data_IF_880195310567
#
_entry.id   IF_880195310567
#
_cell.length_a   1.000
_cell.length_b   1.000
_cell.length_c   1.000
_cell.angle_alpha   90.00
_cell.angle_beta   90.00
_cell.angle_gamma   90.00
#
_symmetry.space_group_name_H-M   'P 1'
#
loop_
_entity.id
_entity.type
_entity.pdbx_description
1 polymer ?
#
# COMPACT_ATOMS: atom_id res chain seq x y z
N UNK A 1 25.95 49.00 -37.95
CA UNK A 1 24.83 47.94 -38.78
C UNK A 1 24.16 47.53 -37.64
N UNK A 2 22.69 47.94 -37.79
CA UNK A 2 20.82 47.42 -37.22
C UNK A 2 20.98 46.44 -37.36
N UNK A 3 20.58 46.00 -36.53
CA UNK A 3 20.15 44.28 -36.69
C UNK A 3 18.56 44.41 -37.16
N UNK A 4 18.25 43.30 -37.85
CA UNK A 4 16.63 43.18 -38.44
C UNK A 4 15.65 42.70 -37.46
N UNK A 5 14.82 43.25 -36.98
CA UNK A 5 13.90 42.71 -35.98
C UNK A 5 13.16 41.70 -36.00
N UNK A 6 13.43 40.40 -35.08
CA UNK A 6 13.37 39.03 -35.23
C UNK A 6 11.78 38.93 -35.34
N UNK A 7 11.19 37.92 -36.08
CA UNK A 7 9.44 37.26 -36.00
C UNK A 7 9.74 36.17 -35.45
N UNK A 8 9.95 35.36 -34.47
CA UNK A 8 10.32 34.32 -34.06
C UNK A 8 9.07 33.13 -34.09
N UNK A 9 7.86 34.09 -34.79
CA UNK A 9 6.87 32.83 -34.85
C UNK A 9 5.94 33.12 -36.43
N UNK A 10 6.96 33.34 -36.79
CA UNK A 10 6.54 33.40 -38.31
C UNK A 10 5.22 34.57 -38.77
N UNK A 11 4.61 35.04 -38.01
CA UNK A 11 3.55 35.58 -38.24
C UNK A 11 3.55 36.56 -39.35
N UNK A 12 4.70 37.15 -39.71
CA UNK A 12 5.15 38.23 -40.93
C UNK A 12 5.16 39.66 -39.98
N UNK A 13 4.74 39.77 -38.71
CA UNK A 13 5.14 40.88 -37.94
C UNK A 13 6.35 40.84 -36.98
N UNK A 14 7.19 42.14 -36.67
CA UNK A 14 7.99 41.59 -35.77
C UNK A 14 7.63 41.77 -34.63
N UNK A 15 8.22 40.73 -33.62
CA UNK A 15 7.74 40.60 -31.70
C UNK A 15 7.50 41.61 -31.33
N UNK A 16 8.42 42.84 -31.84
CA UNK A 16 7.94 44.19 -31.08
C UNK A 16 6.70 44.96 -31.03
N UNK A 17 5.75 44.71 -32.35
CA UNK A 17 4.75 45.22 -32.81
C UNK A 17 3.66 43.86 -32.62
N UNK A 18 3.70 43.13 -31.94
CA UNK A 18 3.25 41.98 -31.39
C UNK A 18 3.10 42.07 -29.59
N UNK A 19 1.14 42.03 -29.75
CA UNK A 19 0.72 42.10 -28.01
C UNK A 19 1.33 40.59 -27.64
N UNK A 20 2.76 40.77 -27.03
CA UNK A 20 3.51 39.33 -25.81
C UNK A 20 2.89 38.06 -26.24
N UNK A 21 4.08 37.54 -26.92
CA UNK A 21 3.72 35.94 -26.99
C UNK A 21 4.02 35.10 -25.61
N UNK A 22 3.51 35.57 -24.29
CA UNK A 22 3.48 35.09 -23.61
C UNK A 22 2.38 34.18 -23.17
N UNK A 23 2.37 33.40 -21.67
CA UNK A 23 1.11 32.24 -21.54
C UNK A 23 0.05 33.03 -21.22
N UNK A 24 -1.26 33.01 -21.98
CA UNK A 24 -2.18 33.60 -22.20
C UNK A 24 -3.27 32.80 -21.27
N UNK A 25 -3.28 31.67 -20.97
CA UNK A 25 -4.48 31.04 -20.61
C UNK A 25 -3.73 30.19 -19.95
N UNK A 26 -3.99 29.03 -19.00
CA UNK A 26 -3.91 28.17 -18.52
C UNK A 26 -4.50 27.34 -17.10
N UNK A 27 -4.47 26.26 -16.94
CA UNK A 27 -5.26 25.53 -15.83
C UNK A 27 -4.45 25.43 -14.69
N UNK A 28 -4.51 24.96 -13.44
CA UNK A 28 -3.99 24.46 -12.32
C UNK A 28 -4.07 23.10 -11.90
N UNK A 29 -3.08 22.31 -12.02
CA UNK A 29 -3.49 20.87 -11.24
C UNK A 29 -4.78 20.82 -10.20
N UNK A 30 -5.23 19.34 -10.39
CA UNK A 30 -5.77 19.04 -9.16
C UNK A 30 -4.99 18.03 -8.53
N UNK A 31 -5.82 18.27 -7.08
CA UNK A 31 -5.14 17.31 -5.86
C UNK A 31 -5.77 15.79 -6.31
N UNK A 32 -5.08 14.95 -5.47
CA UNK A 32 -5.19 13.68 -6.06
C UNK A 32 -5.17 12.76 -5.00
N UNK A 33 -6.08 11.96 -4.52
CA UNK A 33 -6.06 10.42 -3.56
C UNK A 33 -6.02 9.72 -3.89
N UNK A 34 -5.32 8.60 -3.13
CA UNK A 34 -4.94 7.48 -4.10
C UNK A 34 -4.32 6.42 -3.13
N UNK A 35 -4.34 5.20 -3.04
CA UNK A 35 -3.83 4.06 -2.04
C UNK A 35 -2.20 4.10 -2.55
N UNK A 36 -1.26 3.50 -1.68
CA UNK A 36 0.15 3.38 -2.15
C UNK A 36 0.04 1.87 -3.64
N UNK A 37 1.62 2.13 -3.83
CA UNK A 37 1.83 1.38 -5.29
C UNK A 37 1.01 1.79 -6.86
N UNK A 38 -0.34 2.80 -6.50
CA UNK A 38 -1.15 3.41 -7.67
C UNK A 38 -0.29 4.21 -8.21
N UNK A 39 -0.90 4.60 -9.34
CA UNK A 39 -0.51 5.51 -10.56
C UNK A 39 -1.30 7.18 -10.03
N UNK A 40 -0.42 7.89 -10.26
CA UNK A 40 -1.22 9.59 -10.24
C UNK A 40 -0.68 10.22 -11.37
N UNK A 41 -1.42 11.04 -11.94
CA UNK A 41 -1.23 11.83 -13.02
C UNK A 41 -1.59 13.66 -12.87
N UNK A 42 -0.98 14.36 -12.71
CA UNK A 42 -0.96 15.73 -12.82
C UNK A 42 -0.79 16.36 -13.97
N UNK A 43 -2.06 17.12 -14.23
CA UNK A 43 -1.89 17.62 -15.56
C UNK A 43 -2.22 19.37 -15.50
N UNK A 44 -1.87 19.80 -16.56
CA UNK A 44 -2.53 21.37 -16.81
C UNK A 44 -2.53 21.40 -18.28
N UNK A 45 -3.28 22.51 -18.54
CA UNK A 45 -3.74 23.05 -20.25
C UNK A 45 -2.67 24.21 -19.95
N UNK A 46 -2.10 24.91 -21.06
CA UNK A 46 -1.85 25.84 -21.35
C UNK A 46 -1.66 26.67 -23.28
N UNK A 47 -2.28 27.48 -22.70
CA UNK A 47 -2.44 28.16 -24.56
C UNK A 47 -1.08 29.59 -24.60
N UNK A 48 0.23 29.10 -25.57
CA UNK A 48 1.11 30.16 -25.52
C UNK A 48 0.81 30.76 -27.36
N UNK A 49 1.70 32.05 -27.49
CA UNK A 49 1.82 31.94 -29.27
C UNK A 49 3.66 31.44 -29.13
N UNK A 50 4.14 31.37 -28.84
CA UNK A 50 5.61 30.76 -28.77
C UNK A 50 5.09 29.07 -28.32
N UNK A 51 6.43 28.52 -28.13
CA UNK A 51 6.81 27.01 -27.35
C UNK A 51 6.93 27.57 -26.14
N UNK A 52 6.24 26.72 -25.19
CA UNK A 52 6.25 26.50 -23.85
C UNK A 52 7.24 25.16 -23.27
N UNK A 53 8.06 25.95 -22.42
CA UNK A 53 8.99 24.75 -21.12
C UNK A 53 7.84 24.83 -20.57
N UNK A 54 8.35 23.34 -19.61
CA UNK A 54 7.58 23.26 -18.50
C UNK A 54 8.69 22.52 -17.74
N UNK A 55 8.27 22.99 -16.37
CA UNK A 55 9.16 22.06 -14.98
C UNK A 55 7.95 22.19 -14.23
N UNK A 56 7.85 20.82 -13.48
CA UNK A 56 7.30 20.75 -12.37
C UNK A 56 8.38 20.79 -11.07
N UNK A 57 7.48 21.23 -10.44
CA UNK A 57 8.36 21.22 -8.87
C UNK A 57 7.36 20.38 -8.21
N UNK A 58 7.81 20.22 -6.85
CA UNK A 58 7.76 19.17 -5.56
C UNK A 58 8.03 20.11 -4.54
N UNK A 59 7.22 20.10 -3.08
CA UNK A 59 7.17 20.56 -2.09
C UNK A 59 7.19 19.36 -1.02
N UNK A 60 7.48 19.15 -0.11
CA UNK A 60 7.56 17.71 0.80
C UNK A 60 7.36 18.59 1.78
N UNK A 61 6.97 20.49 2.30
CA UNK A 61 7.11 20.62 3.52
C UNK A 61 6.45 22.04 3.67
N UNK A 62 4.60 21.40 2.94
CA UNK A 62 3.54 22.38 2.47
C UNK A 62 3.32 23.09 2.32
N UNK A 63 4.41 23.47 1.03
CA UNK A 63 4.69 24.58 -0.24
C UNK A 63 5.39 25.87 0.77
N UNK A 64 6.95 25.22 1.47
CA UNK A 64 7.47 26.27 1.72
C UNK A 64 8.93 26.43 1.31
N UNK A 65 9.35 25.28 0.78
CA UNK A 65 10.14 24.75 -0.20
C UNK A 65 9.91 24.25 -1.15
N UNK A 66 10.57 24.37 -2.38
CA UNK A 66 10.62 23.58 -3.96
C UNK A 66 11.44 23.34 -4.24
N UNK A 67 11.17 22.35 -4.48
CA UNK A 67 12.72 21.42 -5.51
C UNK A 67 11.90 21.01 -7.27
N UNK A 68 12.48 21.22 -8.36
CA UNK A 68 12.76 20.93 -9.21
C UNK A 68 12.25 19.26 -9.26
N UNK A 69 11.13 18.57 -10.10
CA UNK A 69 11.06 17.46 -10.17
C UNK A 69 12.19 16.76 -11.34
N UNK A 70 12.77 15.42 -11.55
CA UNK A 70 13.61 15.05 -11.92
C UNK A 70 12.69 13.90 -12.83
N UNK A 71 13.12 13.66 -14.12
CA UNK A 71 12.62 12.27 -14.75
C UNK A 71 13.28 11.12 -14.58
N UNK A 72 12.76 10.02 -13.47
CA UNK A 72 13.65 8.72 -13.37
C UNK A 72 12.77 8.46 -11.66
N UNK A 73 13.23 7.06 -11.12
CA UNK A 73 12.51 6.82 -10.26
C UNK A 73 11.00 6.61 -10.58
N UNK A 74 10.19 7.50 -9.16
CA UNK A 74 8.39 7.11 -9.45
C UNK A 74 8.23 8.22 -10.67
N UNK A 75 8.92 9.42 -11.33
CA UNK A 75 7.97 10.43 -11.51
C UNK A 75 8.60 10.22 -13.29
N UNK A 76 7.71 10.58 -14.25
CA UNK A 76 7.83 10.34 -15.44
C UNK A 76 7.16 12.13 -16.02
N UNK A 77 7.32 12.29 -17.04
CA UNK A 77 6.78 14.03 -17.76
C UNK A 77 7.41 15.47 -16.88
N UNK A 78 8.17 15.36 -16.11
CA UNK A 78 8.63 16.33 -15.53
C UNK A 78 8.93 17.77 -16.27
N UNK A 79 9.24 17.65 -17.24
CA UNK A 79 9.56 18.69 -18.19
C UNK A 79 7.90 18.75 -19.31
N UNK A 80 7.16 18.50 -19.06
CA UNK A 80 5.51 18.13 -20.21
C UNK A 80 4.59 18.89 -19.16
N UNK A 81 3.84 19.12 -19.78
CA UNK A 81 1.88 19.50 -19.32
C UNK A 81 1.75 18.31 -18.47
N UNK A 82 2.12 17.44 -18.17
CA UNK A 82 1.67 16.10 -17.18
C UNK A 82 2.99 15.33 -16.59
N UNK A 83 2.66 15.42 -15.32
CA UNK A 83 3.31 14.41 -13.99
C UNK A 83 2.86 13.60 -14.04
N UNK A 84 3.45 12.14 -14.48
CA UNK A 84 3.06 10.82 -13.73
C UNK A 84 3.81 10.83 -12.34
N UNK A 85 3.12 10.18 -11.79
CA UNK A 85 3.92 9.59 -10.33
C UNK A 85 3.19 8.43 -10.08
N UNK A 86 4.06 7.22 -10.29
CA UNK A 86 4.09 6.03 -10.58
C UNK A 86 5.04 4.99 -10.09
N UNK A 87 5.35 4.14 -9.25
CA UNK A 87 4.37 4.09 -8.09
C UNK A 87 4.41 5.07 -7.23
N UNK A 88 3.23 5.64 -6.75
CA UNK A 88 2.62 6.27 -5.35
C UNK A 88 3.62 5.49 -4.03
N UNK A 89 4.39 6.39 -3.27
CA UNK A 89 4.23 5.67 -1.93
C UNK A 89 3.94 6.38 -1.09
N UNK A 90 3.84 5.65 0.39
CA UNK A 90 3.22 6.36 1.49
C UNK A 90 4.36 7.66 1.99
N UNK A 91 5.68 7.82 1.61
CA UNK A 91 6.17 8.83 2.04
C UNK A 91 5.65 9.80 1.07
N UNK A 92 5.26 10.01 0.05
CA UNK A 92 4.65 11.11 -0.64
C UNK A 92 3.23 11.81 0.23
N UNK A 93 2.89 11.44 0.89
CA UNK A 93 1.07 11.81 1.61
C UNK A 93 1.71 12.99 2.26
N UNK A 94 1.28 13.87 1.28
CA UNK A 94 1.41 15.28 1.62
C UNK A 94 1.82 15.92 0.61
N UNK A 95 2.45 15.77 -0.21
CA UNK A 95 3.22 16.46 -1.13
C UNK A 95 2.66 17.07 -1.88
N UNK A 96 3.46 18.73 -2.28
CA UNK A 96 2.62 19.14 -3.33
C UNK A 96 3.08 19.84 -4.69
N UNK A 97 2.66 19.49 -5.62
CA UNK A 97 3.43 19.71 -7.34
C UNK A 97 2.59 20.87 -7.91
N UNK A 98 3.29 21.57 -8.51
CA UNK A 98 2.93 22.62 -9.20
C UNK A 98 4.13 22.70 -10.54
N UNK A 99 3.10 23.25 -11.67
CA UNK A 99 3.90 23.76 -12.77
C UNK A 99 4.26 25.54 -12.95
N UNK A 100 6.08 25.55 -13.26
CA UNK A 100 6.79 26.35 -13.86
C UNK A 100 6.36 25.78 -15.03
N UNK A 101 6.42 27.16 -16.24
CA UNK A 101 6.07 27.34 -17.16
C UNK A 101 6.36 28.74 -17.79
N UNK A 102 7.28 28.51 -18.71
CA UNK A 102 8.20 29.61 -19.83
C UNK A 102 8.78 29.50 -20.90
N UNK A 103 8.34 30.66 -21.60
CA UNK A 103 7.97 31.08 -23.58
C UNK A 103 9.78 31.27 -23.66
N UNK A 104 10.71 30.46 -24.13
CA UNK A 104 12.53 30.57 -24.11
C UNK A 104 12.46 31.43 -25.16
N UNK A 105 11.52 31.78 -26.18
CA UNK A 105 11.69 32.21 -27.43
C UNK A 105 11.64 33.52 -27.51
N UNK A 106 10.47 33.73 -26.23
CA UNK A 106 9.73 35.53 -25.67
C UNK A 106 10.70 36.10 -24.53
N UNK A 107 11.62 36.70 -24.91
CA UNK A 107 12.53 37.39 -23.52
C UNK A 107 11.93 38.07 -22.53
N UNK A 108 10.68 38.86 -22.99
CA UNK A 108 9.65 39.49 -22.43
C UNK A 108 8.80 39.22 -21.07
N UNK A 109 8.14 37.59 -21.20
CA UNK A 109 7.38 36.74 -21.00
C UNK A 109 7.77 36.38 -19.30
N UNK A 110 7.15 37.04 -18.65
CA UNK A 110 7.25 36.68 -16.92
C UNK A 110 7.59 35.15 -17.11
N UNK A 111 7.65 34.12 -16.18
CA UNK A 111 7.64 32.73 -16.03
C UNK A 111 6.48 32.53 -15.15
N UNK A 112 5.33 31.67 -15.30
CA UNK A 112 3.98 31.75 -14.91
C UNK A 112 4.17 30.30 -13.76
N UNK A 113 3.81 30.35 -12.91
CA UNK A 113 3.50 29.48 -12.06
C UNK A 113 1.84 28.67 -11.68
N UNK A 114 1.34 27.56 -11.80
CA UNK A 114 -0.08 27.10 -11.34
C UNK A 114 0.05 27.33 -9.53
N UNK A 115 -1.24 27.02 -9.40
CA UNK A 115 -1.46 26.42 -7.86
C UNK A 115 -0.70 25.66 -7.76
N UNK A 116 -0.38 25.11 -6.21
CA UNK A 116 -0.06 23.73 -6.54
C UNK A 116 -1.08 23.02 -5.95
N UNK A 117 -0.91 21.34 -6.22
CA UNK A 117 -1.78 20.27 -6.05
C UNK A 117 -1.61 18.97 -4.90
N UNK A 118 -2.67 18.50 -3.69
CA UNK A 118 -1.88 17.83 -3.02
C UNK A 118 -1.82 16.40 -3.52
N UNK A 119 -1.30 16.01 -3.49
CA UNK A 119 -0.88 14.06 -3.16
C UNK A 119 -1.72 13.79 -2.19
N UNK A 120 -2.95 13.16 -1.50
CA UNK A 120 -2.91 12.31 -0.29
C UNK A 120 -2.44 10.96 -0.92
N UNK A 121 -1.30 10.00 0.08
CA UNK A 121 -1.45 8.98 -0.22
C UNK A 121 -1.60 8.04 0.78
N UNK A 122 -3.08 7.27 0.68
CA UNK A 122 -3.55 6.11 1.42
C UNK A 122 -2.55 4.92 1.73
N UNK A 123 -2.59 4.12 3.27
CA UNK A 123 -1.84 3.29 3.51
C UNK A 123 -2.67 1.80 2.68
N UNK A 124 -2.11 0.90 1.89
CA UNK A 124 -2.71 -0.39 1.16
C UNK A 124 -1.61 -1.51 1.89
N UNK A 125 -1.72 -2.51 2.97
CA UNK A 125 -0.68 -2.93 3.43
C UNK A 125 -1.03 -3.95 2.55
N UNK A 126 -1.76 -4.58 2.08
CA UNK A 126 -1.96 -6.09 1.27
C UNK A 126 -1.82 -5.89 -0.17
N UNK A 127 -2.03 -4.41 -0.66
CA UNK A 127 -2.45 -4.16 -1.99
C UNK A 127 -3.34 -4.68 -2.47
N UNK A 128 -4.45 -5.00 -1.89
CA UNK A 128 -5.82 -5.62 -2.77
C UNK A 128 -6.81 -4.34 -3.28
N UNK A 129 -6.39 -2.96 -3.18
CA UNK A 129 -6.49 -1.43 -3.58
C UNK A 129 -7.72 -0.62 -2.70
N UNK A 130 -8.12 -1.64 -1.08
CA UNK A 130 -8.64 -0.62 -0.26
C UNK A 130 -7.49 -0.30 0.39
N UNK A 131 -7.81 0.65 0.84
CA UNK A 131 -7.00 1.52 2.06
C UNK A 131 -7.50 1.03 3.39
N UNK A 132 -5.81 0.81 4.13
CA UNK A 132 -6.30 0.45 5.98
C UNK A 132 -7.39 1.39 6.63
N UNK A 133 -7.73 2.50 6.49
CA UNK A 133 -8.49 3.17 6.82
C UNK A 133 -9.81 2.81 6.85
N UNK A 134 -10.37 1.98 6.15
CA UNK A 134 -11.68 1.53 5.68
C UNK A 134 -11.62 -0.31 5.57
N UNK A 135 -10.30 -0.58 5.32
CA UNK A 135 -10.22 -2.01 5.19
C UNK A 135 -10.53 -2.66 6.68
N UNK A 136 -11.59 -4.23 6.29
CA UNK A 136 -11.82 -4.62 8.12
C UNK A 136 -10.33 -6.01 7.89
N UNK A 137 -9.63 -6.41 7.37
CA UNK A 137 -8.78 -7.48 7.29
C UNK A 137 -7.47 -6.84 6.61
N UNK A 138 -6.75 -5.96 6.88
CA UNK A 138 -5.55 -4.99 6.60
C UNK A 138 -4.49 -6.29 5.59
N UNK A 139 -4.14 -6.99 6.14
CA UNK A 139 -3.59 -8.12 5.87
C UNK A 139 -3.71 -9.90 4.72
N UNK A 140 -5.05 -9.56 5.28
CA UNK A 140 -5.82 -10.70 4.25
C UNK A 140 -5.05 -12.05 4.38
N UNK A 141 -5.28 -12.16 6.06
CA UNK A 141 -4.81 -13.56 6.77
C UNK A 141 -6.09 -14.40 6.66
N UNK A 142 -7.65 -13.35 6.39
CA UNK A 142 -8.50 -14.05 6.96
C UNK A 142 -8.78 -13.92 8.16
N UNK A 143 -8.27 -13.33 8.85
CA UNK A 143 -8.90 -12.74 10.35
C UNK A 143 -9.04 -11.68 10.54
N UNK A 144 -10.12 -10.85 10.98
CA UNK A 144 -10.16 -8.88 10.88
C UNK A 144 -10.15 -8.36 12.12
N UNK A 145 -9.05 -7.20 11.22
CA UNK A 145 -8.79 -6.44 12.70
C UNK A 145 -9.29 -6.13 13.79
N UNK A 146 -10.39 -6.68 13.93
CA UNK A 146 -11.26 -6.55 15.30
C UNK A 146 -10.96 -7.75 16.29
N UNK A 147 -11.07 -8.70 15.44
CA UNK A 147 -10.30 -9.99 16.37
C UNK A 147 -8.99 -9.90 16.89
N UNK A 148 -7.85 -8.97 15.43
CA UNK A 148 -6.83 -9.13 15.84
C UNK A 148 -6.24 -7.75 17.00
N UNK A 149 -7.70 -6.93 17.46
CA UNK A 149 -7.58 -6.06 18.37
C UNK A 149 -7.50 -4.49 18.17
N UNK A 150 -7.64 -3.87 16.87
CA UNK A 150 -7.47 -3.18 16.22
C UNK A 150 -5.72 -2.82 15.83
N UNK A 151 -5.98 -1.26 15.72
CA UNK A 151 -4.88 -0.48 15.37
C UNK A 151 -3.77 -0.43 16.03
N UNK A 152 -3.42 -1.00 17.61
CA UNK A 152 -2.41 -0.93 19.00
C UNK A 152 -2.22 -1.88 19.28
N UNK A 153 -3.14 -3.32 19.17
CA UNK A 153 -2.40 -4.43 19.45
C UNK A 153 -1.25 -5.11 18.85
N UNK A 154 -0.16 -5.16 19.74
CA UNK A 154 1.14 -5.93 19.03
C UNK A 154 1.15 -6.72 20.41
N UNK A 155 1.27 -8.19 20.08
CA UNK A 155 1.36 -9.46 21.27
C UNK A 155 2.02 -9.52 21.68
N UNK A 156 3.72 -9.87 20.24
CA UNK A 156 5.02 -10.28 20.52
C UNK A 156 5.87 -8.87 20.73
N UNK A 157 5.48 -8.27 20.54
CA UNK A 157 6.39 -6.82 21.04
C UNK A 157 7.12 -6.50 19.73
N UNK A 158 7.48 -6.99 18.86
CA UNK A 158 8.47 -6.73 17.61
C UNK A 158 8.31 -5.08 17.09
N UNK A 159 6.93 -4.77 16.89
CA UNK A 159 6.65 -3.18 16.57
C UNK A 159 5.63 -3.53 15.41
N UNK A 160 5.32 -4.91 15.30
CA UNK A 160 3.90 -4.79 13.89
C UNK A 160 2.72 -4.80 14.89
N UNK A 161 1.74 -4.40 14.34
CA UNK A 161 0.24 -4.16 14.85
C UNK A 161 0.08 -5.73 14.56
N UNK A 162 -0.93 -6.58 15.42
CA UNK A 162 -1.21 -7.91 14.71
C UNK A 162 -2.33 -7.47 13.43
N UNK A 163 -3.00 -6.69 13.05
CA UNK A 163 -4.16 -6.39 12.04
C UNK A 163 -2.84 -6.55 10.91
N UNK A 164 -1.65 -6.62 10.76
CA UNK A 164 -0.47 -6.27 9.93
C UNK A 164 0.79 -7.37 10.06
N UNK A 165 0.31 -8.02 10.83
CA UNK A 165 1.40 -9.02 11.51
C UNK A 165 0.71 -10.63 10.72
N UNK A 166 1.48 -10.91 10.12
CA UNK A 166 1.36 -13.00 10.17
C UNK A 166 1.56 -13.69 11.00
N UNK A 167 2.38 -13.53 12.01
CA UNK A 167 2.99 -14.17 13.26
C UNK A 167 2.61 -13.24 14.55
N UNK A 168 1.11 -12.95 14.79
CA UNK A 168 1.08 -12.26 15.74
C UNK A 168 1.83 -12.56 17.38
N UNK A 169 1.86 -13.41 17.70
CA UNK A 169 2.60 -14.33 18.84
C UNK A 169 4.45 -14.42 18.83
N UNK A 170 4.58 -14.32 17.52
CA UNK A 170 6.11 -14.25 16.93
C UNK A 170 6.69 -16.15 17.34
N UNK A 171 5.61 -16.97 17.36
CA UNK A 171 6.20 -18.27 17.59
C UNK A 171 6.62 -18.47 16.48
N UNK A 172 6.54 -18.44 15.11
CA UNK A 172 6.79 -18.99 13.84
C UNK A 172 5.58 -19.67 13.21
N UNK A 173 4.56 -19.61 13.25
CA UNK A 173 3.05 -20.62 13.03
C UNK A 173 2.85 -19.34 12.88
N UNK A 174 1.70 -19.25 11.44
CA UNK A 174 1.41 -18.02 10.86
C UNK A 174 0.00 -17.82 11.62
N UNK A 175 -0.89 -16.85 11.81
CA UNK A 175 -2.16 -16.96 12.33
C UNK A 175 -2.76 -17.41 11.59
N UNK A 176 -3.38 -17.25 10.13
CA UNK A 176 -4.22 -18.31 9.44
C UNK A 176 -3.95 -19.73 9.66
N UNK A 177 -2.93 -20.05 9.71
CA UNK A 177 -2.76 -21.50 10.53
C UNK A 177 -3.20 -21.90 11.69
N UNK A 178 -3.06 -21.04 12.62
CA UNK A 178 -3.76 -21.14 14.18
C UNK A 178 -4.95 -20.47 14.17
N UNK A 179 -5.56 -19.54 13.91
CA UNK A 179 -6.62 -19.67 13.26
C UNK A 179 -7.83 -20.93 12.86
N UNK A 180 -7.36 -21.74 12.22
CA UNK A 180 -8.10 -22.95 12.11
C UNK A 180 -8.30 -22.65 10.35
N UNK A 181 -8.02 -21.69 9.70
CA UNK A 181 -8.11 -21.13 7.88
C UNK A 181 -7.71 -21.98 7.31
N UNK A 182 -8.12 -22.77 6.16
CA UNK A 182 -7.32 -24.11 5.82
C UNK A 182 -7.25 -23.39 4.61
N UNK A 183 -6.96 -21.93 4.05
CA UNK A 183 -6.63 -21.53 2.72
C UNK A 183 -5.66 -20.88 2.12
N UNK A 184 -4.49 -20.90 2.90
CA UNK A 184 -3.09 -20.97 2.78
C UNK A 184 -1.98 -22.05 2.13
N UNK A 185 -2.49 -21.82 0.66
CA UNK A 185 -1.91 -22.89 0.01
C UNK A 185 -0.15 -23.07 -0.64
N UNK A 186 0.10 -21.25 -0.23
CA UNK A 186 1.59 -21.17 -0.69
C UNK A 186 2.21 -21.29 0.75
N UNK A 187 1.57 -20.90 1.97
CA UNK A 187 2.19 -20.76 3.05
C UNK A 187 2.86 -19.23 3.30
N UNK A 188 2.33 -18.23 2.84
CA UNK A 188 2.78 -16.75 3.05
C UNK A 188 1.70 -15.89 3.98
N UNK A 189 1.12 -16.42 4.59
CA UNK A 189 0.08 -15.68 5.79
C UNK A 189 -1.41 -15.52 5.20
N UNK A 190 -1.77 -15.28 3.67
CA UNK A 190 -3.09 -15.26 3.85
C UNK A 190 -3.93 -15.88 3.14
N UNK A 191 -5.19 -15.80 3.11
CA UNK A 191 -6.24 -16.09 1.79
C UNK A 191 -5.96 -16.55 0.78
N UNK A 192 -5.27 -17.80 0.74
CA UNK A 192 -5.92 -17.90 -1.00
C UNK A 192 -4.24 -17.91 -1.81
N UNK A 193 -4.20 -18.36 -3.30
CA UNK A 193 -3.06 -17.95 -3.72
C UNK A 193 -3.06 -17.09 -4.62
N UNK A 194 -2.32 -16.23 -5.39
CA UNK A 194 -2.47 -14.78 -5.36
C UNK A 194 -3.13 -13.91 -6.59
N UNK A 195 -4.64 -15.01 -6.58
CA UNK A 195 -5.69 -13.98 -6.51
C UNK A 195 -7.11 -14.37 -5.68
N UNK A 196 -7.14 -13.18 -5.02
CA UNK A 196 -8.24 -12.66 -4.27
C UNK A 196 -9.16 -11.89 -4.67
N UNK A 197 -10.68 -11.73 -4.33
CA UNK A 197 -11.38 -10.75 -4.82
C UNK A 197 -11.53 -10.08 -3.20
N UNK A 198 -11.76 -9.16 -3.50
CA UNK A 198 -12.64 -8.27 -1.82
C UNK A 198 -13.16 -7.32 -2.10
N UNK A 199 -14.23 -7.38 -1.26
CA UNK A 199 -15.37 -6.20 -1.35
C UNK A 199 -14.87 -5.10 -1.04
N UNK A 200 -16.22 -4.33 -1.24
CA UNK A 200 -15.58 -2.21 -0.68
C UNK A 200 -15.10 -2.35 0.46
N UNK A 201 -14.57 -3.04 1.28
CA UNK A 201 -14.17 -3.19 2.80
C UNK A 201 -12.97 -4.15 3.05
N UNK A 202 -12.40 -4.36 2.22
CA UNK A 202 -11.16 -5.20 2.41
C UNK A 202 -11.67 -7.00 2.11
N UNK A 203 -12.38 -7.31 3.03
CA UNK A 203 -12.90 -8.55 2.87
C UNK A 203 -12.93 -9.52 2.12
N UNK A 204 -11.87 -10.38 1.90
CA UNK A 204 -11.77 -11.40 0.73
C UNK A 204 -13.32 -11.94 0.83
N UNK A 205 -13.89 -12.05 -0.45
CA UNK A 205 -15.08 -12.68 -0.90
C UNK A 205 -14.84 -14.09 -2.05
N UNK A 206 -13.58 -14.71 -2.50
CA UNK A 206 -13.39 -15.60 -3.49
C UNK A 206 -11.77 -15.04 -3.35
N UNK A 207 -11.21 -17.05 -3.25
CA UNK A 207 -9.52 -17.59 -3.28
C UNK A 207 -9.88 -17.88 -5.05
N UNK A 208 -8.72 -18.10 -5.54
CA UNK A 208 -8.36 -18.81 -6.61
C UNK A 208 -9.17 -20.60 -7.15
N UNK A 209 -9.26 -20.36 -5.79
CA UNK A 209 -10.52 -22.08 -5.76
C UNK A 209 -11.59 -21.85 -5.31
N UNK A 210 -12.03 -20.99 -4.84
CA UNK A 210 -13.77 -21.06 -4.37
C UNK A 210 -14.43 -19.50 -3.49
N UNK A 211 -15.31 -19.56 -2.99
CA UNK A 211 -15.67 -17.93 -2.15
C UNK A 211 -14.95 -18.47 -0.95
N UNK A 212 -14.60 -17.43 -0.24
CA UNK A 212 -14.01 -17.51 0.82
C UNK A 212 -15.17 -16.98 1.96
N UNK A 213 -15.12 -17.40 3.23
CA UNK A 213 -16.06 -16.94 3.92
C UNK A 213 -15.51 -17.14 5.70
N UNK A 214 -15.64 -15.73 6.44
CA UNK A 214 -14.50 -15.57 7.50
C UNK A 214 -15.55 -16.54 8.43
N UNK A 215 -14.67 -17.42 9.36
CA UNK A 215 -15.01 -17.63 10.68
C UNK A 215 -13.99 -17.49 11.63
N UNK A 216 -14.96 -17.71 12.72
CA UNK A 216 -14.36 -17.89 14.12
C UNK A 216 -12.63 -17.76 14.54
N UNK A 217 -11.49 -17.45 14.70
CA UNK A 217 -10.77 -17.85 15.48
C UNK A 217 -10.78 -19.00 16.14
N UNK A 218 -9.72 -20.28 15.78
CA UNK A 218 -9.70 -21.70 16.78
C UNK A 218 -9.18 -20.66 18.17
N UNK A 219 -9.75 -21.53 19.10
CA UNK A 219 -9.49 -21.50 20.85
C UNK A 219 -9.72 -23.07 21.12
N UNK A 220 -8.35 -23.63 20.65
CA UNK A 220 -8.71 -24.96 20.86
C UNK A 220 -8.71 -25.81 22.43
N UNK A 221 -7.45 -24.48 23.45
CA UNK A 221 -7.80 -25.23 24.87
C UNK A 221 -9.17 -24.49 25.53
N UNK A 222 -9.84 -23.63 24.76
CA UNK A 222 -10.80 -23.24 25.68
C UNK A 222 -11.28 -22.15 26.36
N UNK A 223 -9.50 -21.27 26.56
CA UNK A 223 -9.32 -20.47 27.74
C UNK A 223 -9.91 -19.22 27.86
N UNK A 224 -10.12 -19.00 26.38
CA UNK A 224 -10.65 -17.80 25.85
C UNK A 224 -9.95 -16.60 24.81
N UNK A 225 -8.84 -16.95 24.60
CA UNK A 225 -7.98 -16.38 23.88
C UNK A 225 -7.98 -17.10 22.14
N UNK A 226 -8.06 -16.33 21.43
CA UNK A 226 -7.64 -17.55 20.59
C UNK A 226 -6.34 -17.71 20.19
N UNK A 227 -6.25 -18.89 19.11
CA UNK A 227 -4.70 -19.58 19.67
C UNK A 227 -3.49 -19.11 18.37
N UNK A 228 -3.93 -17.72 17.68
CA UNK A 228 -2.69 -17.10 17.42
C UNK A 228 -2.52 -15.66 18.22
N UNK A 229 -2.67 -15.60 18.96
CA UNK A 229 -2.43 -14.55 20.26
C UNK A 229 -1.65 -15.47 21.46
N UNK A 230 -0.66 -16.27 21.17
CA UNK A 230 -0.77 -17.17 22.48
C UNK A 230 0.89 -18.35 21.72
N UNK A 231 1.72 -18.28 22.04
CA UNK A 231 2.80 -18.93 21.83
C UNK A 231 2.64 -20.36 21.98
N UNK A 232 2.50 -20.81 21.28
CA UNK A 232 2.08 -22.48 21.04
C UNK A 232 3.14 -22.99 21.90
N UNK A 233 2.50 -23.95 23.13
CA UNK A 233 3.64 -24.56 23.73
C UNK A 233 4.16 -25.82 23.22
N UNK A 234 5.07 -26.22 23.40
CA UNK A 234 5.63 -27.26 23.05
C UNK A 234 4.62 -28.38 23.25
N UNK A 235 4.58 -29.64 22.50
CA UNK A 235 3.67 -30.73 23.24
C UNK A 235 4.60 -31.32 24.11
N UNK A 236 3.92 -31.79 25.09
CA UNK A 236 4.66 -32.70 26.62
C UNK A 236 3.73 -34.13 26.88
N UNK A 237 4.75 -35.01 27.38
CA UNK A 237 4.18 -35.74 27.67
C UNK A 237 3.50 -35.78 29.19
N UNK A 238 2.52 -35.95 29.15
CA UNK A 238 1.81 -35.35 30.65
C UNK A 238 1.64 -36.55 31.39
N UNK A 239 1.93 -37.76 30.32
CA UNK A 239 2.06 -39.29 31.32
C UNK A 239 2.45 -40.27 30.57
N UNK A 240 3.89 -40.83 30.73
CA UNK A 240 4.45 -42.12 30.38
C UNK A 240 3.73 -43.00 30.54
N UNK A 241 3.80 -44.30 29.75
CA UNK A 241 2.85 -45.32 29.39
C UNK A 241 4.20 -46.40 30.96
N UNK A 242 3.52 -46.93 31.85
CA UNK A 242 3.74 -47.31 32.52
C UNK A 242 3.83 -49.33 32.22
N UNK A 243 4.68 -49.71 33.12
CA UNK A 243 5.04 -51.32 32.77
C UNK A 243 4.11 -52.20 33.25
N UNK A 244 3.71 -53.21 32.57
CA UNK A 244 2.35 -53.63 32.43
C UNK A 244 3.24 -55.23 32.55
N UNK A 245 2.29 -56.33 33.27
CA UNK A 245 2.67 -57.81 33.57
C UNK A 245 1.45 -58.26 32.65
N UNK A 246 1.85 -59.25 31.94
CA UNK A 246 0.44 -59.81 31.23
C UNK A 246 0.97 -61.43 31.71
N UNK A 247 -0.50 -62.52 31.76
CA UNK A 247 0.16 -63.61 31.93
C UNK A 247 -0.12 -64.25 30.49
N UNK A 248 0.59 -65.27 30.30
CA UNK A 248 0.67 -66.17 28.62
C UNK A 248 -0.95 -65.92 27.97
N UNK A 249 -0.98 -65.12 26.84
CA UNK A 249 -2.20 -65.09 26.08
C UNK A 249 -2.90 -63.64 26.93
N UNK A 250 -2.43 -63.40 27.46
CA UNK A 250 -3.44 -61.94 28.09
C UNK A 250 -2.68 -60.88 27.15
N UNK A 251 -3.85 -59.71 27.13
CA UNK A 251 -3.57 -58.09 26.40
C UNK A 251 -3.14 -57.13 27.22
N UNK A 252 -2.54 -56.20 26.77
CA UNK A 252 -1.67 -55.12 27.43
C UNK A 252 -2.19 -53.80 26.76
N UNK A 253 -2.46 -52.69 27.33
CA UNK A 253 -3.19 -51.55 26.82
C UNK A 253 -2.20 -50.76 27.15
N UNK A 254 -1.04 -49.78 26.88
CA UNK A 254 -0.12 -48.50 26.66
C UNK A 254 -0.64 -47.78 26.62
N UNK A 255 -1.22 -46.55 27.51
CA UNK A 255 -1.69 -45.35 27.92
C UNK A 255 -0.40 -44.25 27.98
N UNK A 256 -0.37 -42.81 27.13
CA UNK A 256 0.31 -42.28 27.29
C UNK A 256 -0.77 -40.90 26.87
N UNK A 257 -0.59 -39.74 27.90
CA UNK A 257 -0.94 -38.48 27.83
C UNK A 257 -0.21 -37.13 27.54
N UNK A 258 -0.33 -36.93 26.21
CA UNK A 258 0.21 -35.38 25.85
C UNK A 258 -1.16 -34.36 25.95
N UNK A 259 -0.06 -33.36 25.84
CA UNK A 259 -0.77 -31.98 26.10
C UNK A 259 0.08 -30.70 24.93
N UNK A 260 -0.65 -30.34 24.38
CA UNK A 260 0.14 -29.38 23.36
C UNK A 260 -1.48 -28.17 23.02
N UNK A 261 -1.07 -26.84 23.02
CA UNK A 261 -2.08 -26.04 22.49
C UNK A 261 -2.89 -26.10 21.20
N UNK A 262 -2.36 -27.36 20.20
CA UNK A 262 -2.89 -27.93 19.12
C UNK A 262 -2.91 -28.93 19.19
N UNK A 263 -3.20 -29.87 18.08
CA UNK A 263 -3.66 -31.00 17.78
C UNK A 263 -2.60 -31.97 17.73
N UNK A 264 -2.53 -32.86 19.17
CA UNK A 264 -1.66 -33.72 18.93
C UNK A 264 -2.04 -34.87 18.42
N UNK A 265 -0.75 -35.13 17.56
CA UNK A 265 -0.61 -36.41 16.79
C UNK A 265 0.17 -37.34 17.08
N UNK A 266 -0.05 -38.94 17.26
CA UNK A 266 0.49 -40.14 17.67
C UNK A 266 0.68 -40.85 16.71
#
# INVERSE_FOLDING_TARGET
TYNTPKDLDGSGAFDFLEAGGGITEYTSPSGSVTTEGSEVTFSVTATAVSDIDYQWQRSTDNGVTWSNVPNGGAYSGAKTNTLKVDPVSTDMNGDQFKLVMSTPSYSCGADVTTSSAQLVANEDFDGDGVEDDVDLDDDNDGITDLLEGGDTLDTDGDGIPNRLDYDSDGDSCNDINEAGISTDENNDGRVGIPIINVNSSGLVTSTGIGTYTYSTPADLDGNGVYDFLEMASPASVVSSPTDVTVSNNGSAIFVAKGSSDGTLRY
#
